data_IF_504833601078
#
_entry.id   IF_504833601078
#
_cell.length_a   1.000
_cell.length_b   1.000
_cell.length_c   1.000
_cell.angle_alpha   90.00
_cell.angle_beta   90.00
_cell.angle_gamma   90.00
#
_symmetry.space_group_name_H-M   'P 1'
#
loop_
_entity.id
_entity.type
_entity.pdbx_description
1 polymer ?
#
# COMPACT_ATOMS: atom_id res chain seq x y z
N UNK A 1 10.90 1.51 -11.53
CA UNK A 1 9.69 2.63 -11.84
C UNK A 1 10.35 3.99 -12.97
N UNK A 2 11.39 4.02 -12.12
CA UNK A 2 12.05 5.56 -13.39
C UNK A 2 12.42 4.78 -14.58
N UNK A 3 12.79 3.43 -15.14
CA UNK A 3 13.44 3.08 -16.38
C UNK A 3 11.75 2.96 -16.89
N UNK A 4 10.51 2.73 -16.37
CA UNK A 4 9.15 2.39 -17.31
C UNK A 4 8.67 4.33 -17.76
N UNK A 5 8.56 4.74 -16.43
CA UNK A 5 8.96 6.05 -16.49
C UNK A 5 9.62 7.07 -18.16
N UNK A 6 10.70 6.75 -17.79
CA UNK A 6 11.88 7.59 -18.84
C UNK A 6 11.39 6.86 -20.18
N UNK A 7 11.49 5.15 -20.57
CA UNK A 7 10.82 4.69 -21.51
C UNK A 7 9.42 5.28 -22.53
N UNK A 8 8.34 5.65 -21.71
CA UNK A 8 7.26 5.99 -21.93
C UNK A 8 7.78 7.29 -22.16
N UNK A 9 7.81 8.08 -21.62
CA UNK A 9 8.44 9.67 -21.99
C UNK A 9 9.47 9.87 -23.37
N UNK A 10 10.01 9.30 -23.48
CA UNK A 10 10.96 9.24 -24.47
C UNK A 10 10.21 8.82 -26.02
N UNK A 11 9.11 7.74 -25.83
CA UNK A 11 8.40 7.49 -27.34
C UNK A 11 6.97 7.50 -26.82
N UNK A 12 6.43 8.55 -27.24
CA UNK A 12 5.06 8.84 -27.01
C UNK A 12 4.32 8.07 -28.36
N UNK A 13 4.03 6.83 -27.91
CA UNK A 13 3.07 6.00 -28.84
C UNK A 13 1.58 6.11 -28.38
N UNK A 14 0.78 6.16 -29.18
CA UNK A 14 -0.65 6.18 -29.44
C UNK A 14 -0.83 5.07 -28.26
N UNK A 15 -0.30 3.95 -28.29
CA UNK A 15 -0.88 3.07 -26.95
C UNK A 15 0.54 2.16 -26.66
N UNK A 16 0.94 2.03 -25.10
CA UNK A 16 1.70 1.50 -23.81
C UNK A 16 1.41 0.24 -23.89
N UNK A 17 2.00 -0.93 -23.76
CA UNK A 17 1.58 -2.09 -23.18
C UNK A 17 3.02 -2.87 -22.01
N UNK A 18 2.34 -3.45 -21.33
CA UNK A 18 3.14 -3.93 -20.66
C UNK A 18 2.74 -5.39 -20.34
N UNK A 19 3.99 -6.72 -20.24
CA UNK A 19 3.81 -7.86 -20.40
C UNK A 19 5.08 -8.01 -18.86
N UNK A 20 3.99 -9.06 -17.66
CA UNK A 20 4.46 -9.49 -16.61
C UNK A 20 4.20 -10.85 -16.46
N UNK A 21 4.97 -11.32 -16.03
CA UNK A 21 5.14 -12.89 -15.93
C UNK A 21 4.15 -13.18 -14.30
N UNK A 22 4.20 -12.42 -13.38
CA UNK A 22 3.25 -12.24 -12.13
C UNK A 22 2.74 -10.47 -12.04
N UNK A 23 1.66 -10.82 -11.13
CA UNK A 23 0.75 -9.81 -10.58
C UNK A 23 1.97 -8.87 -9.76
N UNK A 24 2.26 -8.05 -9.79
CA UNK A 24 2.89 -7.28 -8.99
C UNK A 24 2.47 -7.34 -7.15
N UNK A 25 1.39 -7.20 -7.26
CA UNK A 25 0.56 -6.89 -5.93
C UNK A 25 0.85 -5.80 -5.11
N UNK A 26 1.28 -4.64 -5.80
CA UNK A 26 1.61 -3.29 -5.39
C UNK A 26 0.48 -1.94 -6.23
N UNK A 27 0.11 -1.38 -5.40
CA UNK A 27 -0.84 -0.49 -5.69
C UNK A 27 0.32 0.43 -6.83
N UNK A 28 1.24 0.85 -6.14
CA UNK A 28 2.37 2.04 -6.50
C UNK A 28 2.77 1.56 -8.28
N UNK A 29 3.09 0.24 -7.84
CA UNK A 29 3.54 -0.09 -9.62
C UNK A 29 2.52 0.10 -10.84
N UNK A 30 1.24 -0.05 -10.21
CA UNK A 30 -0.04 0.15 -11.13
C UNK A 30 -0.58 1.79 -11.28
N UNK A 31 -0.58 2.58 -10.38
CA UNK A 31 -0.27 3.81 -10.37
C UNK A 31 0.48 4.78 -11.89
N UNK A 32 1.86 3.90 -11.26
CA UNK A 32 2.80 3.77 -12.07
C UNK A 32 3.22 3.66 -13.73
N UNK A 33 2.58 2.54 -14.19
CA UNK A 33 1.62 2.24 -15.10
C UNK A 33 0.59 3.46 -15.73
N UNK A 34 -0.05 3.28 -14.65
CA UNK A 34 -1.20 4.56 -15.67
C UNK A 34 -0.28 6.19 -15.61
N UNK A 35 0.56 6.26 -14.69
CA UNK A 35 0.95 7.50 -14.94
C UNK A 35 2.16 7.41 -16.17
N UNK A 36 2.60 6.40 -16.28
CA UNK A 36 3.86 6.41 -17.70
C UNK A 36 2.75 5.88 -19.18
N UNK A 37 1.51 6.25 -18.87
CA UNK A 37 0.40 5.83 -20.03
C UNK A 37 0.80 4.31 -20.51
N UNK A 38 0.80 3.48 -20.02
CA UNK A 38 0.28 2.04 -20.16
C UNK A 38 -1.18 2.06 -20.30
N UNK A 39 -1.60 1.04 -21.51
CA UNK A 39 -3.53 1.28 -21.36
C UNK A 39 -3.69 0.12 -21.33
N UNK A 40 -2.72 -1.09 -21.45
CA UNK A 40 -3.32 -2.47 -20.64
C UNK A 40 -1.37 -3.02 -20.77
N UNK A 41 -1.84 -3.78 -19.39
CA UNK A 41 -0.88 -4.86 -18.54
C UNK A 41 -1.55 -6.46 -19.09
N UNK A 42 -0.45 -7.01 -19.30
CA UNK A 42 -0.96 -8.25 -19.55
C UNK A 42 0.11 -9.20 -18.80
N UNK A 43 -1.26 -10.30 -18.09
CA UNK A 43 -0.33 -11.36 -16.56
C UNK A 43 -1.16 -12.41 -17.33
N UNK A 44 -0.34 -13.71 -17.87
CA UNK A 44 -1.11 -14.54 -18.26
C UNK A 44 -2.31 -14.64 -19.24
N UNK A 45 -3.54 -15.35 -18.16
CA UNK A 45 -4.40 -15.23 -18.99
C UNK A 45 -5.52 -14.28 -18.59
N UNK A 46 -4.68 -12.97 -18.07
CA UNK A 46 -5.28 -11.68 -17.69
C UNK A 46 -4.63 -10.51 -18.38
N UNK A 47 -5.96 -9.66 -19.14
CA UNK A 47 -5.23 -8.44 -19.66
C UNK A 47 -6.15 -7.15 -18.71
N UNK A 48 -5.46 -6.46 -18.25
CA UNK A 48 -5.44 -5.34 -17.37
C UNK A 48 -5.31 -4.25 -18.00
N UNK A 49 -6.77 -3.27 -18.09
CA UNK A 49 -7.12 -2.29 -19.15
C UNK A 49 -7.28 -0.83 -18.53
N UNK A 50 -7.02 0.14 -19.00
CA UNK A 50 -7.41 1.43 -18.13
C UNK A 50 -8.43 1.74 -17.97
N UNK A 51 -9.53 1.95 -17.39
CA UNK A 51 -10.80 1.78 -17.65
C UNK A 51 -11.09 2.91 -18.52
N UNK A 52 -10.61 4.42 -18.86
CA UNK A 52 -10.68 5.44 -19.35
C UNK A 52 -10.90 5.13 -20.80
N UNK A 53 -9.82 4.50 -21.40
CA UNK A 53 -9.24 3.88 -22.53
C UNK A 53 -10.50 3.01 -22.90
N UNK A 54 -10.85 2.49 -22.25
CA UNK A 54 -12.38 1.44 -22.82
C UNK A 54 -12.97 2.10 -23.13
N UNK A 55 -13.62 2.05 -24.72
CA UNK A 55 -14.74 2.51 -25.08
C UNK A 55 -15.74 1.31 -25.68
N UNK A 56 -15.40 0.15 -25.84
CA UNK A 56 -16.19 -1.29 -25.77
C UNK A 56 -15.92 -2.26 -24.49
N UNK A 57 -16.57 -2.59 -23.57
CA UNK A 57 -15.88 -3.34 -22.93
C UNK A 57 -16.09 -5.03 -23.57
N UNK A 58 -15.40 -5.97 -22.90
CA UNK A 58 -15.31 -7.20 -23.17
C UNK A 58 -16.78 -7.85 -22.29
N UNK A 59 -17.08 -9.05 -22.39
CA UNK A 59 -18.25 -9.60 -21.93
C UNK A 59 -18.31 -10.01 -20.45
N UNK A 60 -16.76 -9.96 -19.76
CA UNK A 60 -16.65 -10.30 -18.86
C UNK A 60 -15.60 -9.43 -17.57
N UNK A 61 -15.81 -8.35 -18.07
CA UNK A 61 -14.67 -7.27 -17.53
C UNK A 61 -15.16 -6.77 -15.77
N UNK A 62 -14.33 -6.80 -15.18
CA UNK A 62 -14.47 -6.80 -13.82
C UNK A 62 -13.34 -5.91 -13.32
N UNK A 63 -14.15 -4.81 -12.16
CA UNK A 63 -13.40 -4.22 -11.26
C UNK A 63 -12.33 -4.62 -10.88
N UNK A 64 -11.23 -3.79 -10.56
CA UNK A 64 -9.86 -4.09 -9.90
C UNK A 64 -9.44 -3.53 -8.48
N UNK A 65 -8.83 -4.01 -7.40
CA UNK A 65 -8.19 -3.69 -6.36
C UNK A 65 -7.47 -2.01 -6.98
N UNK A 66 -6.67 -2.21 -8.29
CA UNK A 66 -6.01 -1.13 -8.70
C UNK A 66 -6.81 0.00 -9.39
N UNK A 67 -7.10 1.17 -8.38
CA UNK A 67 -8.22 2.70 -9.21
C UNK A 67 -7.61 2.64 -10.54
N UNK A 68 -8.53 3.00 -11.22
CA UNK A 68 -8.85 3.04 -12.91
C UNK A 68 -8.11 2.27 -13.64
N UNK A 69 -8.38 0.76 -13.35
CA UNK A 69 -8.01 -0.49 -13.82
C UNK A 69 -9.01 -1.30 -13.95
N UNK A 70 -9.46 -1.95 -14.78
CA UNK A 70 -10.27 -2.95 -15.10
C UNK A 70 -9.52 -4.17 -15.52
N UNK A 71 -10.08 -5.11 -15.10
CA UNK A 71 -9.49 -6.60 -15.73
C UNK A 71 -10.16 -7.49 -16.33
N UNK A 72 -9.93 -7.79 -17.49
CA UNK A 72 -10.28 -9.34 -18.48
C UNK A 72 -9.48 -10.35 -18.41
N UNK A 73 -10.29 -11.22 -17.38
CA UNK A 73 -10.00 -12.71 -17.09
C UNK A 73 -10.29 -13.17 -18.49
N UNK A 74 -9.79 -13.58 -19.00
CA UNK A 74 -9.52 -14.94 -20.34
C UNK A 74 -9.77 -16.42 -19.48
N UNK A 75 -9.47 -16.48 -18.27
CA UNK A 75 -10.05 -18.10 -18.58
C UNK A 75 -11.06 -18.04 -18.23
N UNK A 76 -12.22 -17.26 -18.17
CA UNK A 76 -13.56 -17.33 -18.23
C UNK A 76 -14.18 -17.72 -19.79
N UNK A 77 -13.63 -17.73 -20.87
CA UNK A 77 -13.66 -18.04 -22.09
C UNK A 77 -13.87 -19.17 -22.15
N UNK A 78 -15.07 -19.65 -22.47
CA UNK A 78 -15.55 -21.42 -22.84
C UNK A 78 -15.08 -21.70 -23.92
N UNK A 79 -14.67 -21.20 -25.17
CA UNK A 79 -13.41 -21.88 -26.01
C UNK A 79 -12.44 -21.67 -25.65
N UNK A 80 -11.58 -22.77 -25.75
CA UNK A 80 -10.07 -22.89 -25.61
C UNK A 80 -8.98 -24.02 -27.09
N UNK A 81 -7.62 -24.07 -27.43
CA UNK A 81 -7.46 -22.88 -27.37
C UNK A 81 -7.76 -21.46 -27.67
N UNK A 82 -7.40 -20.03 -27.65
CA UNK A 82 -7.31 -19.02 -27.98
C UNK A 82 -6.01 -18.64 -27.93
N UNK A 83 -6.21 -16.91 -28.88
CA UNK A 83 -4.64 -16.76 -29.19
C UNK A 83 -5.76 -14.96 -28.53
N UNK A 84 -4.55 -14.25 -27.93
CA UNK A 84 -4.51 -12.61 -27.94
C UNK A 84 -4.03 -11.77 -28.99
N UNK A 85 -5.03 -11.41 -29.43
CA UNK A 85 -4.54 -10.16 -31.35
C UNK A 85 -4.95 -8.67 -30.67
N UNK A 86 -3.70 -7.96 -31.01
CA UNK A 86 -3.85 -6.74 -30.63
C UNK A 86 -3.98 -6.34 -32.13
N UNK A 87 -5.28 -5.18 -32.39
CA UNK A 87 -5.34 -4.56 -33.94
C UNK A 87 -5.30 -2.89 -33.81
N UNK A 88 -4.57 -2.47 -34.20
CA UNK A 88 -4.37 -0.86 -33.54
C UNK A 88 -4.43 -0.45 -34.83
N UNK A 89 -6.18 0.46 -35.26
CA UNK A 89 -6.57 1.09 -36.50
C UNK A 89 -6.07 2.32 -36.08
N UNK A 90 -5.77 4.09 -36.79
CA UNK A 90 -5.71 5.26 -36.22
C UNK A 90 -5.51 5.20 -34.85
N UNK A 91 -6.73 5.58 -34.56
CA UNK A 91 -6.86 6.04 -32.66
C UNK A 91 -7.29 4.65 -32.30
N UNK A 92 -8.31 3.70 -32.35
CA UNK A 92 -8.84 2.53 -31.72
C UNK A 92 -7.52 0.97 -32.18
N UNK A 93 -7.82 0.97 -30.72
CA UNK A 93 -7.26 -0.52 -30.72
C UNK A 93 -8.02 -1.98 -29.64
N UNK A 94 -8.38 -2.89 -30.83
CA UNK A 94 -8.71 -3.82 -30.88
C UNK A 94 -7.75 -4.94 -29.36
N UNK A 95 -8.44 -5.18 -28.52
CA UNK A 95 -7.98 -6.57 -27.66
C UNK A 95 -8.43 -7.78 -28.18
N UNK A 96 -8.59 -8.44 -28.85
CA UNK A 96 -9.46 -9.71 -29.18
C UNK A 96 -8.88 -10.77 -28.56
N UNK A 97 -9.90 -11.67 -28.34
CA UNK A 97 -9.82 -13.35 -28.50
C UNK A 97 -9.93 -14.46 -29.52
N UNK A 98 -9.41 -14.75 -30.53
CA UNK A 98 -9.46 -15.57 -31.14
C UNK A 98 -9.12 -16.87 -30.97
N UNK A 99 -10.18 -17.79 -31.84
CA UNK A 99 -9.97 -19.15 -31.98
C UNK A 99 -8.95 -19.17 -32.67
N UNK A 100 -8.23 -21.03 -33.39
CA UNK A 100 -7.68 -21.32 -34.36
C UNK A 100 -8.13 -21.29 -35.51
N UNK A 101 -9.30 -20.72 -35.95
CA UNK A 101 -10.18 -20.65 -37.03
C UNK A 101 -9.99 -18.92 -37.06
N UNK A 102 -9.47 -17.60 -36.52
CA UNK A 102 -9.70 -16.49 -36.55
C UNK A 102 -11.10 -16.05 -36.12
N UNK A 103 -11.72 -17.06 -35.40
CA UNK A 103 -13.36 -16.51 -34.99
C UNK A 103 -13.16 -15.93 -33.45
N UNK A 104 -13.46 -14.05 -33.62
CA UNK A 104 -13.34 -14.01 -32.52
C UNK A 104 -14.42 -13.90 -31.28
N UNK A 105 -13.88 -14.77 -30.09
CA UNK A 105 -14.61 -15.06 -29.02
C UNK A 105 -15.14 -14.32 -28.31
N UNK A 106 -14.57 -12.98 -28.09
CA UNK A 106 -14.75 -11.99 -26.94
C UNK A 106 -13.68 -11.29 -27.42
N UNK A 107 -13.86 -9.59 -27.26
CA UNK A 107 -12.81 -8.65 -27.56
C UNK A 107 -13.30 -7.04 -26.65
N UNK A 108 -12.06 -6.46 -26.45
CA UNK A 108 -12.47 -4.99 -25.93
C UNK A 108 -11.92 -3.92 -27.19
N UNK A 109 -12.44 -2.87 -26.98
CA UNK A 109 -11.74 -1.75 -27.91
C UNK A 109 -11.78 -0.57 -26.78
N UNK A 110 -10.56 0.24 -27.22
CA UNK A 110 -9.79 1.35 -26.62
C UNK A 110 -9.36 2.89 -27.80
N UNK A 111 -9.70 3.62 -26.85
CA UNK A 111 -9.43 5.16 -28.46
C UNK A 111 -8.29 5.91 -27.31
N UNK A 112 -7.17 5.87 -27.84
CA UNK A 112 -6.42 6.41 -27.70
C UNK A 112 -6.56 7.94 -27.86
N UNK A 113 -7.70 8.71 -27.85
CA UNK A 113 -8.40 9.84 -27.77
C UNK A 113 -8.60 10.17 -26.41
N UNK A 114 -9.30 9.64 -26.20
CA UNK A 114 -9.63 9.04 -24.29
C UNK A 114 -8.23 9.14 -23.59
N UNK A 115 -7.07 8.33 -24.28
CA UNK A 115 -5.73 9.00 -23.19
C UNK A 115 -5.31 10.15 -23.42
N UNK A 116 -5.46 10.87 -24.65
CA UNK A 116 -4.74 12.16 -25.17
C UNK A 116 -5.64 13.39 -24.53
N UNK A 117 -6.90 13.12 -24.57
CA UNK A 117 -7.83 14.20 -23.59
C UNK A 117 -7.30 14.22 -21.80
N UNK A 118 -7.23 12.76 -21.37
CA UNK A 118 -6.72 13.12 -20.49
C UNK A 118 -5.07 13.48 -20.37
N UNK A 119 -5.14 15.14 -20.49
CA UNK A 119 -4.28 15.50 -20.08
C UNK A 119 -3.45 15.38 -18.82
N UNK A 120 -2.17 14.59 -19.07
CA UNK A 120 -1.04 14.44 -18.38
C UNK A 120 -0.46 15.38 -17.89
N UNK A 121 -0.30 16.50 -18.33
CA UNK A 121 -0.06 17.80 -17.66
C UNK A 121 -0.99 18.51 -17.46
N UNK A 122 -2.51 18.48 -16.93
CA UNK A 122 -3.15 18.90 -16.07
C UNK A 122 -4.06 17.46 -14.85
N UNK A 123 -3.07 16.58 -14.81
CA UNK A 123 -2.40 16.21 -13.85
C UNK A 123 -1.67 17.10 -13.44
N UNK A 124 -1.41 17.99 -12.63
CA UNK A 124 -0.62 18.57 -11.37
C UNK A 124 -0.17 17.44 -10.78
N UNK A 125 0.48 16.73 -11.74
CA UNK A 125 1.16 15.87 -10.97
C UNK A 125 1.56 15.74 -9.60
N UNK A 126 0.70 15.48 -8.72
CA UNK A 126 0.82 15.60 -7.95
C UNK A 126 1.93 14.04 -6.87
N UNK A 127 2.80 15.09 -7.20
CA UNK A 127 4.02 14.08 -6.37
C UNK A 127 4.00 13.44 -5.38
N UNK A 128 3.72 12.00 -5.42
CA UNK A 128 3.90 11.28 -4.78
C UNK A 128 5.14 11.23 -4.21
N UNK A 129 5.59 11.70 -2.90
CA UNK A 129 7.04 11.94 -2.23
C UNK A 129 6.54 10.68 -1.34
N UNK A 130 7.71 9.39 -1.38
CA UNK A 130 7.89 8.32 -0.70
C UNK A 130 8.05 8.51 0.52
N UNK A 131 7.60 9.28 1.68
CA UNK A 131 8.29 9.17 3.34
C UNK A 131 8.98 8.04 3.77
N UNK A 132 7.99 6.90 3.14
CA UNK A 132 8.69 5.51 3.68
C UNK A 132 8.30 4.56 2.71
N UNK A 133 9.26 4.33 2.06
CA UNK A 133 9.15 2.98 1.08
C UNK A 133 8.77 1.61 1.63
N UNK A 134 8.25 0.83 1.10
CA UNK A 134 7.80 -0.54 1.51
C UNK A 134 9.51 -0.85 1.18
N UNK A 135 9.48 -2.37 2.18
CA UNK A 135 10.82 -3.05 2.41
C UNK A 135 12.18 -1.99 2.91
N UNK A 136 11.56 -1.12 3.74
CA UNK A 136 12.24 -0.10 4.29
C UNK A 136 13.12 -0.89 5.63
N UNK A 137 13.97 -0.67 5.75
CA UNK A 137 14.87 -0.70 6.84
C UNK A 137 14.03 -0.02 8.21
N UNK A 138 13.62 -0.85 9.62
CA UNK A 138 13.28 -0.60 10.73
C UNK A 138 13.83 -0.95 11.21
N UNK A 139 14.06 -0.02 13.05
CA UNK A 139 14.60 -0.67 14.26
C UNK A 139 12.89 -1.62 14.62
N UNK A 140 13.24 -2.62 15.59
CA UNK A 140 12.38 -3.19 16.02
C UNK A 140 12.81 -3.88 17.09
N UNK A 141 11.58 -3.98 18.33
CA UNK A 141 11.80 -4.74 18.87
C UNK A 141 10.71 -5.69 19.87
N UNK A 142 11.01 -6.81 20.41
CA UNK A 142 10.27 -7.90 20.58
C UNK A 142 8.91 -7.20 21.99
N UNK A 143 8.27 -7.39 22.03
CA UNK A 143 7.02 -6.50 23.53
C UNK A 143 7.80 -7.24 24.94
N UNK A 144 8.38 -6.29 25.69
CA UNK A 144 8.81 -5.87 27.22
C UNK A 144 8.45 -5.26 27.87
N UNK A 145 8.20 -5.76 29.49
CA UNK A 145 8.02 -4.65 29.82
C UNK A 145 8.96 -3.13 30.09
N UNK A 146 9.73 -3.48 29.49
CA UNK A 146 10.81 -2.14 28.97
C UNK A 146 10.15 -1.15 28.20
N UNK A 147 8.92 -1.91 27.42
CA UNK A 147 8.46 -0.87 26.58
C UNK A 147 7.23 0.04 27.02
N UNK A 148 7.19 1.42 27.57
CA UNK A 148 6.01 1.83 28.05
C UNK A 148 5.39 2.66 27.47
N UNK A 149 4.34 2.86 27.42
CA UNK A 149 2.75 3.35 27.17
C UNK A 149 2.75 4.46 28.15
N UNK A 150 2.41 5.37 27.78
CA UNK A 150 1.68 6.41 28.72
C UNK A 150 0.57 6.88 28.44
N UNK A 151 -0.44 7.59 29.01
CA UNK A 151 -2.07 7.66 28.87
C UNK A 151 -1.83 9.14 28.62
N UNK A 152 -2.00 10.15 27.42
CA UNK A 152 -1.79 11.45 27.51
C UNK A 152 -2.80 11.56 28.44
N UNK A 153 -2.14 13.10 28.81
CA UNK A 153 -2.68 13.88 29.76
C UNK A 153 -4.46 14.53 29.58
N UNK A 154 -5.59 14.08 30.30
CA UNK A 154 -6.64 14.12 29.66
C UNK A 154 -7.25 13.19 28.45
N UNK A 155 -6.45 11.77 28.46
CA UNK A 155 -7.21 11.04 27.33
C UNK A 155 -7.78 10.07 27.93
N UNK A 156 -9.01 9.44 27.68
CA UNK A 156 -9.84 8.74 28.21
C UNK A 156 -9.20 6.74 28.07
N UNK A 157 -10.03 6.41 29.15
CA UNK A 157 -8.95 4.73 29.14
C UNK A 157 -10.49 3.71 28.12
N UNK A 158 -11.28 4.44 28.28
CA UNK A 158 -12.51 3.49 27.54
C UNK A 158 -12.19 3.07 26.07
N UNK A 159 -11.51 3.63 25.59
CA UNK A 159 -10.91 3.49 23.97
C UNK A 159 -11.41 4.26 23.09
N UNK A 160 -10.09 5.18 22.93
CA UNK A 160 -10.03 5.76 21.36
C UNK A 160 -10.81 4.88 20.58
N UNK A 161 -12.05 5.49 19.80
CA UNK A 161 -12.49 4.70 18.13
C UNK A 161 -11.03 5.39 17.43
N UNK A 162 -11.00 4.66 15.82
CA UNK A 162 -10.64 5.59 15.56
C UNK A 162 -10.57 7.07 15.62
N UNK A 163 -9.31 7.68 15.80
CA UNK A 163 -9.62 9.46 15.98
C UNK A 163 -9.80 10.00 14.48
N UNK A 164 -11.29 9.81 14.59
CA UNK A 164 -12.38 10.31 13.89
C UNK A 164 -13.16 10.68 14.90
N UNK A 165 -13.20 11.98 14.71
CA UNK A 165 -15.05 12.73 16.01
C UNK A 165 -14.68 13.68 17.07
N UNK A 166 -13.36 13.22 18.04
CA UNK A 166 -13.57 14.19 18.81
C UNK A 166 -11.56 14.83 18.94
N UNK A 167 -12.38 16.33 18.86
CA UNK A 167 -12.33 17.56 18.91
C UNK A 167 -11.04 18.11 19.75
N UNK A 168 -10.17 17.57 19.74
CA UNK A 168 -8.43 17.64 19.98
C UNK A 168 -7.80 18.19 18.64
N UNK A 169 -7.62 19.24 18.05
CA UNK A 169 -6.74 19.41 17.48
C UNK A 169 -5.20 19.91 17.82
N UNK A 170 -5.14 19.48 18.96
CA UNK A 170 -4.01 20.15 19.59
C UNK A 170 -3.04 18.97 20.13
N UNK A 171 -1.90 18.66 19.31
CA UNK A 171 -1.01 17.35 19.88
C UNK A 171 -0.57 17.28 21.20
N UNK A 172 -1.14 16.39 21.76
CA UNK A 172 -0.39 16.06 23.13
C UNK A 172 0.90 15.12 22.99
N UNK A 173 1.88 15.88 23.76
CA UNK A 173 3.53 15.98 23.99
C UNK A 173 3.28 14.38 24.68
N UNK A 174 4.19 13.18 24.28
CA UNK A 174 4.32 12.09 25.07
C UNK A 174 5.56 12.44 25.80
N UNK A 175 5.98 11.38 26.69
CA UNK A 175 7.29 11.86 27.54
C UNK A 175 8.57 11.41 26.64
N UNK A 176 9.35 11.37 27.02
CA UNK A 176 9.87 10.71 25.98
C UNK A 176 10.77 9.62 26.54
N UNK A 177 10.40 8.71 27.19
CA UNK A 177 10.29 7.14 27.70
C UNK A 177 9.17 6.45 27.18
N UNK A 178 7.81 7.18 26.36
CA UNK A 178 7.19 6.54 25.85
C UNK A 178 7.39 6.51 24.04
N UNK A 179 7.51 4.94 24.25
CA UNK A 179 7.92 4.41 22.78
C UNK A 179 7.67 5.03 21.46
N UNK A 180 6.06 5.70 21.60
CA UNK A 180 5.34 6.09 20.28
C UNK A 180 5.92 7.50 20.68
N UNK A 181 6.74 8.02 21.40
CA UNK A 181 7.37 10.01 21.25
C UNK A 181 8.36 9.69 19.99
N UNK A 182 8.37 10.76 19.81
CA UNK A 182 9.97 11.04 18.67
C UNK A 182 10.79 10.98 19.26
N UNK A 183 10.73 11.91 20.79
CA UNK A 183 11.67 11.74 21.46
C UNK A 183 12.74 10.38 22.18
N UNK A 184 11.62 9.27 21.68
CA UNK A 184 12.16 8.15 22.64
C UNK A 184 13.64 7.91 21.80
N UNK A 185 14.33 7.03 22.93
CA UNK A 185 15.54 6.82 22.47
C UNK A 185 15.74 5.01 21.97
N UNK A 186 15.19 5.13 20.65
CA UNK A 186 15.49 3.15 20.21
C UNK A 186 16.94 2.76 19.62
N UNK A 187 18.04 3.62 20.07
CA UNK A 187 19.68 3.36 19.83
C UNK A 187 19.67 1.85 19.97
N UNK A 188 18.97 1.33 21.24
CA UNK A 188 19.10 -0.23 21.56
C UNK A 188 18.92 -1.20 20.68
N UNK A 189 17.49 -0.64 20.22
CA UNK A 189 16.52 -1.64 19.27
C UNK A 189 17.46 -2.28 18.08
N UNK A 190 17.23 -3.68 17.57
CA UNK A 190 17.52 -4.50 16.25
C UNK A 190 17.11 -3.43 15.18
N UNK A 191 17.86 -3.68 14.30
CA UNK A 191 17.43 -3.33 13.12
C UNK A 191 17.06 -4.37 11.78
N UNK A 192 16.15 -4.50 10.64
CA UNK A 192 15.56 -5.53 9.85
C UNK A 192 14.97 -4.57 8.74
N UNK A 193 15.06 -5.33 7.51
CA UNK A 193 14.50 -4.84 6.34
C UNK A 193 13.06 -5.59 6.52
N UNK A 194 12.39 -4.56 6.17
CA UNK A 194 11.17 -5.18 5.81
C UNK A 194 10.75 -6.09 4.28
N UNK A 195 9.86 -7.22 4.44
CA UNK A 195 9.23 -7.38 5.26
C UNK A 195 9.48 -8.08 6.84
N UNK A 196 9.14 -7.89 7.70
CA UNK A 196 9.38 -8.30 9.01
C UNK A 196 8.67 -9.27 9.48
N UNK A 197 9.18 -11.07 9.78
CA UNK A 197 7.71 -11.71 10.25
C UNK A 197 8.28 -12.90 10.65
N UNK A 198 7.67 -13.97 10.99
CA UNK A 198 7.61 -15.11 10.46
C UNK A 198 6.34 -16.24 9.79
N UNK A 199 6.18 -17.18 9.23
CA UNK A 199 4.91 -17.69 8.85
C UNK A 199 5.38 -19.30 8.48
N UNK A 200 4.42 -20.39 9.03
CA UNK A 200 4.53 -21.39 8.64
C UNK A 200 4.18 -21.83 7.13
N UNK A 201 3.76 -20.89 6.19
CA UNK A 201 3.17 -20.28 4.63
C UNK A 201 4.70 -20.30 4.30
N UNK A 202 5.07 -21.67 3.57
CA UNK A 202 6.13 -21.70 2.64
C UNK A 202 5.94 -20.79 1.44
N UNK A 203 5.02 -20.07 0.61
CA UNK A 203 5.20 -18.93 -0.24
C UNK A 203 5.59 -17.35 0.55
N UNK A 204 5.18 -17.52 1.78
CA UNK A 204 5.19 -16.37 2.56
C UNK A 204 6.33 -16.03 3.01
N UNK A 205 6.83 -17.01 3.97
CA UNK A 205 8.66 -17.00 3.77
C UNK A 205 9.45 -16.79 2.89
N UNK A 206 9.41 -16.94 1.35
CA UNK A 206 9.83 -16.00 0.42
C UNK A 206 9.74 -14.59 0.27
N UNK A 207 8.85 -13.84 0.86
CA UNK A 207 8.92 -12.17 1.71
C UNK A 207 9.27 -11.67 2.06
N UNK A 208 9.38 -12.44 3.29
CA UNK A 208 10.19 -12.41 4.42
C UNK A 208 12.01 -12.02 4.32
N UNK A 209 12.01 -10.45 4.85
CA UNK A 209 13.45 -10.53 4.52
C UNK A 209 14.36 -10.43 5.80
N UNK A 210 13.31 -9.74 6.93
CA UNK A 210 13.92 -10.31 8.37
C UNK A 210 13.30 -11.11 9.53
N UNK A 211 13.49 -12.86 9.97
CA UNK A 211 13.45 -13.24 10.47
C UNK A 211 12.91 -12.79 11.77
N UNK A 212 11.65 -12.67 12.65
CA UNK A 212 11.66 -12.49 14.10
C UNK A 212 12.15 -13.31 14.91
N UNK A 213 12.45 -12.82 16.26
CA UNK A 213 12.69 -13.98 17.54
C UNK A 213 11.30 -14.26 18.14
N UNK A 214 10.62 -16.18 17.81
CA UNK A 214 9.74 -16.48 18.45
C UNK A 214 9.89 -15.83 20.38
N UNK A 215 9.11 -14.79 20.79
CA UNK A 215 9.08 -14.54 22.09
C UNK A 215 7.88 -15.10 22.90
N UNK A 216 7.93 -14.83 24.04
CA UNK A 216 6.44 -15.00 25.19
C UNK A 216 5.49 -13.87 24.75
N UNK A 217 5.71 -12.63 24.26
CA UNK A 217 5.04 -11.53 24.27
C UNK A 217 4.66 -11.76 22.86
N UNK A 218 3.30 -11.43 22.58
CA UNK A 218 2.38 -11.16 20.99
C UNK A 218 2.73 -10.17 20.53
N UNK A 219 3.71 -9.37 20.97
CA UNK A 219 4.08 -8.38 20.06
C UNK A 219 4.90 -7.38 19.82
N UNK A 220 4.80 -7.21 18.40
CA UNK A 220 6.60 -6.60 17.93
C UNK A 220 6.39 -4.71 17.82
N UNK A 221 7.35 -4.13 18.16
CA UNK A 221 7.63 -2.84 18.44
C UNK A 221 8.24 -2.07 16.93
N UNK A 222 8.09 -1.47 15.54
CA UNK A 222 8.79 -0.84 14.69
C UNK A 222 8.78 0.17 15.16
N UNK A 223 10.13 1.25 14.71
CA UNK A 223 10.41 2.60 14.59
C UNK A 223 11.25 2.91 13.83
N UNK A 224 10.49 4.36 12.63
CA UNK A 224 11.69 4.81 12.24
C UNK A 224 11.34 6.41 11.98
N UNK A 225 12.25 6.79 11.95
CA UNK A 225 12.50 8.47 11.35
C UNK A 225 12.63 8.79 9.97
N UNK A 226 12.06 10.01 9.75
CA UNK A 226 11.89 10.36 8.33
C UNK A 226 12.02 11.61 8.28
N UNK A 227 12.45 12.13 7.19
CA UNK A 227 12.32 13.63 7.03
C UNK A 227 11.02 14.14 6.19
N UNK A 228 10.46 15.48 6.33
CA UNK A 228 9.88 16.02 5.35
C UNK A 228 9.79 17.33 4.96
N UNK A 229 10.77 17.62 3.45
CA UNK A 229 10.72 18.77 3.07
C UNK A 229 10.03 20.47 3.00
N UNK A 230 8.67 19.61 2.76
CA UNK A 230 7.47 20.66 2.55
C UNK A 230 6.77 20.64 3.59
N UNK A 231 5.69 21.69 3.17
CA UNK A 231 5.53 22.75 4.74
C UNK A 231 4.16 21.29 4.40
N UNK A 232 3.68 20.60 5.79
CA UNK A 232 2.28 19.59 5.76
C UNK A 232 1.11 20.62 4.92
N UNK A 233 1.09 21.90 5.60
CA UNK A 233 -0.34 22.96 4.74
C UNK A 233 -0.15 22.65 3.15
N UNK A 234 0.96 22.54 2.37
CA UNK A 234 0.97 22.11 1.05
C UNK A 234 0.53 21.01 0.36
N UNK A 235 0.46 19.72 1.11
CA UNK A 235 0.35 18.32 0.99
C UNK A 235 -1.52 18.18 0.87
N UNK A 236 -1.53 17.32 -0.68
CA UNK A 236 -3.03 17.51 -0.88
C UNK A 236 -3.58 15.84 -0.21
N UNK A 237 -2.79 15.12 0.39
CA UNK A 237 -2.76 13.58 0.43
C UNK A 237 -2.19 12.90 1.64
N UNK A 238 -2.12 12.09 2.11
CA UNK A 238 -1.29 11.00 3.25
C UNK A 238 -2.11 9.66 3.21
N UNK A 239 -1.20 8.77 2.36
CA UNK A 239 -1.30 7.51 1.96
C UNK A 239 -0.32 6.65 3.20
N UNK A 240 -1.10 5.86 3.45
CA UNK A 240 -0.44 4.36 4.56
C UNK A 240 -0.44 3.15 3.40
N UNK A 241 0.41 2.42 3.19
CA UNK A 241 0.05 0.75 2.04
C UNK A 241 0.87 -0.08 3.65
N UNK A 242 0.22 -0.57 4.20
CA UNK A 242 0.60 -1.35 5.28
C UNK A 242 0.11 -3.03 5.09
N UNK A 243 1.22 -4.21 5.09
CA UNK A 243 1.21 -5.45 5.11
C UNK A 243 1.55 -5.79 6.65
N UNK A 244 0.24 -6.53 7.41
CA UNK A 244 0.19 -7.32 8.53
C UNK A 244 -0.59 -8.74 8.70
N UNK A 245 -0.24 -9.20 10.25
CA UNK A 245 -1.03 -10.13 10.44
C UNK A 245 -0.05 -10.08 12.43
N UNK A 246 -1.01 -10.12 13.15
CA UNK A 246 -2.89 -10.14 12.67
C UNK A 246 -3.37 -8.99 12.64
N UNK A 247 -3.22 -7.97 14.00
CA UNK A 247 -3.72 -6.75 14.55
C UNK A 247 -2.22 -5.87 14.13
N UNK A 248 -2.86 -4.19 14.39
CA UNK A 248 -1.49 -3.35 14.29
C UNK A 248 -2.68 -1.73 14.94
N UNK A 249 -1.67 -1.16 15.40
CA UNK A 249 -2.04 0.47 15.68
C UNK A 249 -0.43 1.38 15.13
N UNK A 250 -0.80 2.18 14.34
CA UNK A 250 0.08 2.89 13.46
C UNK A 250 0.51 4.51 14.18
N UNK A 251 1.64 5.02 14.81
CA UNK A 251 1.48 6.23 15.37
C UNK A 251 2.38 7.12 14.61
N UNK A 252 2.31 8.15 14.14
CA UNK A 252 2.80 9.75 13.24
C UNK A 252 2.66 10.42 14.59
N UNK A 253 4.26 10.51 14.71
CA UNK A 253 5.41 11.83 15.95
C UNK A 253 3.93 11.29 17.45
N UNK A 254 3.72 10.01 17.89
CA UNK A 254 3.40 9.76 18.94
C UNK A 254 1.74 10.22 19.31
N UNK A 255 0.74 10.47 18.30
CA UNK A 255 -0.22 10.26 17.52
C UNK A 255 -1.07 9.12 16.87
N UNK A 256 -1.47 8.21 17.20
CA UNK A 256 -2.39 7.42 16.61
C UNK A 256 -2.93 7.34 14.96
N UNK A 257 -2.89 7.16 14.33
CA UNK A 257 -3.24 7.84 13.03
C UNK A 257 -3.86 6.15 12.15
N UNK A 258 -3.52 5.40 12.73
CA UNK A 258 -4.60 3.69 11.78
C UNK A 258 -4.33 2.78 13.03
N UNK A 259 -5.15 1.98 13.22
CA UNK A 259 -5.38 0.85 13.62
C UNK A 259 -6.33 -0.42 13.03
N UNK A 260 -5.71 -1.53 12.90
CA UNK A 260 -7.34 -2.37 12.32
C UNK A 260 -7.00 -3.97 13.07
N UNK A 261 -8.14 -4.52 13.36
CA UNK A 261 -8.15 -5.79 14.08
C UNK A 261 -7.75 -6.18 15.60
N UNK A 262 -7.74 -4.94 16.45
CA UNK A 262 -7.00 -4.60 17.95
C UNK A 262 -8.10 -3.95 18.67
N UNK A 263 -8.55 -4.23 19.57
CA UNK A 263 -8.96 -3.42 21.24
C UNK A 263 -8.96 -2.08 20.85
N UNK A 264 -9.56 -1.11 21.20
CA UNK A 264 -9.55 -0.08 21.19
C UNK A 264 -8.71 0.29 22.26
N UNK A 265 -8.49 1.68 22.86
CA UNK A 265 -7.01 2.16 23.97
C UNK A 265 -6.30 1.94 24.37
N UNK A 266 -5.59 2.02 25.11
CA UNK A 266 -4.65 1.55 25.61
C UNK A 266 -4.17 0.41 25.15
N UNK A 267 -2.56 -0.17 24.69
CA UNK A 267 -2.08 -1.10 24.12
C UNK A 267 -0.78 -1.43 24.99
N UNK A 268 -0.64 -2.38 25.65
CA UNK A 268 0.54 -2.99 25.98
C UNK A 268 1.22 -4.34 25.75
N UNK A 269 2.22 -4.53 25.93
CA UNK A 269 3.36 -5.48 25.11
C UNK A 269 2.16 -7.57 25.17
N UNK A 270 1.41 -7.53 26.13
CA UNK A 270 0.81 -8.35 26.29
C UNK A 270 -0.93 -8.04 25.40
N UNK A 271 -1.26 -7.34 25.05
CA UNK A 271 -2.16 -7.34 24.40
C UNK A 271 -2.23 -8.02 23.05
N UNK A 272 -3.59 -8.49 22.70
CA UNK A 272 -3.87 -9.24 21.39
C UNK A 272 -4.44 -8.78 20.26
N UNK A 273 -4.44 -9.02 19.39
CA UNK A 273 -5.21 -8.60 17.97
C UNK A 273 -6.22 -9.83 18.29
N UNK A 274 -7.36 -9.20 16.73
CA UNK A 274 -8.48 -10.38 16.60
C UNK A 274 -7.42 -11.13 15.57
N UNK A 275 -7.52 -12.27 15.51
CA UNK A 275 -7.36 -13.54 13.90
C UNK A 275 -7.78 -12.35 13.31
N UNK A 276 -6.90 -12.06 11.92
CA UNK A 276 -6.62 -11.39 10.86
C UNK A 276 -6.14 -12.45 9.69
N UNK A 277 -6.42 -12.70 8.22
CA UNK A 277 -5.60 -13.55 7.30
C UNK A 277 -4.42 -12.44 7.15
N UNK A 278 -3.58 -12.71 6.93
CA UNK A 278 -2.45 -11.98 6.26
C UNK A 278 -2.84 -11.14 4.57
N UNK A 279 -3.53 -10.07 4.31
CA UNK A 279 -4.06 -9.48 3.24
C UNK A 279 -2.84 -9.12 2.31
N UNK A 280 -2.11 -9.10 1.11
CA UNK A 280 -1.34 -7.69 0.43
C UNK A 280 -1.58 -6.62 0.68
N UNK A 281 -0.80 -5.79 0.46
CA UNK A 281 -0.93 -3.95 1.31
C UNK A 281 -2.02 -3.42 0.94
N UNK A 282 -2.41 -3.27 2.32
CA UNK A 282 -3.89 -2.27 2.28
C UNK A 282 -3.38 -0.61 2.11
N UNK A 283 -4.44 0.04 1.35
CA UNK A 283 -4.04 1.57 1.22
C UNK A 283 -5.02 1.71 2.23
N UNK A 284 -4.56 2.86 2.74
CA UNK A 284 -5.34 3.45 4.04
C UNK A 284 -5.30 5.06 3.78
N UNK A 285 -6.11 6.04 3.30
CA UNK A 285 -6.49 7.12 3.00
C UNK A 285 -6.21 8.20 4.85
N UNK A 286 -5.18 8.82 4.70
CA UNK A 286 -4.32 9.38 5.84
C UNK A 286 -4.67 10.76 6.00
N UNK A 287 -5.20 11.47 5.15
CA UNK A 287 -5.30 12.50 4.36
C UNK A 287 -5.76 13.98 5.62
N UNK A 288 -6.45 13.45 6.77
CA UNK A 288 -7.08 13.81 7.88
C UNK A 288 -6.01 13.95 9.21
N UNK A 289 -4.80 13.48 8.69
CA UNK A 289 -3.73 13.29 9.83
C UNK A 289 -2.73 14.15 9.18
N UNK A 290 -2.89 15.27 8.14
CA UNK A 290 -1.67 15.88 7.74
C UNK A 290 -0.98 16.87 8.84
N UNK A 291 -2.18 17.18 9.57
CA UNK A 291 -1.96 18.12 10.47
C UNK A 291 -0.80 17.51 11.55
N UNK A 292 -0.57 15.99 11.21
CA UNK A 292 0.49 15.61 12.76
C UNK A 292 2.02 15.59 11.82
N UNK A 293 2.06 15.83 10.78
CA UNK A 293 3.44 15.53 10.49
C UNK A 293 4.11 16.93 10.59
N UNK A 294 5.06 17.10 10.85
CA UNK A 294 6.42 18.31 10.72
C UNK A 294 6.99 18.44 10.00
N UNK A 295 7.57 19.91 9.45
CA UNK A 295 8.32 19.89 8.34
C UNK A 295 9.73 19.38 9.12
N UNK A 296 10.77 18.75 8.45
CA UNK A 296 11.59 18.28 9.03
C UNK A 296 11.71 16.85 9.79
N UNK A 297 12.16 16.68 10.84
CA UNK A 297 11.99 15.47 11.63
C UNK A 297 10.71 14.41 12.14
N UNK A 298 10.60 13.62 11.41
CA UNK A 298 8.97 12.91 11.90
C UNK A 298 9.66 11.42 12.47
N UNK A 299 9.23 10.65 12.99
CA UNK A 299 8.85 9.18 13.73
C UNK A 299 7.40 8.81 13.31
N UNK A 300 7.40 7.34 12.59
CA UNK A 300 6.54 6.76 12.30
C UNK A 300 6.53 5.61 13.46
N UNK A 301 5.55 5.12 14.63
CA UNK A 301 5.96 4.10 15.01
C UNK A 301 4.71 2.73 14.64
N UNK A 302 4.87 1.69 14.59
CA UNK A 302 4.19 0.09 14.90
C UNK A 302 4.14 -0.69 16.00
N UNK A 303 2.96 -0.93 16.45
CA UNK A 303 3.19 -2.30 16.86
C UNK A 303 1.97 -2.99 16.08
N UNK A 304 2.47 -4.38 16.13
CA UNK A 304 2.04 -5.31 15.51
C UNK A 304 1.68 -6.77 16.56
N UNK A 305 0.32 -7.47 16.44
CA UNK A 305 0.12 -7.99 17.44
C UNK A 305 -0.67 -9.45 16.75
N UNK A 306 -0.16 -10.25 17.76
CA UNK A 306 -0.77 -11.60 17.44
C UNK A 306 -2.11 -11.66 18.24
N UNK A 307 -3.12 -12.62 17.47
CA UNK A 307 -4.30 -12.70 17.84
C UNK A 307 -3.76 -13.95 19.38
N UNK A 308 -2.88 -14.60 19.57
CA UNK A 308 -2.04 -15.78 20.09
C UNK A 308 -0.59 -15.94 20.91
N UNK A 309 -0.58 -15.49 21.92
CA UNK A 309 0.88 -15.55 21.94
C UNK A 309 1.93 -17.07 21.41
N UNK A 310 0.93 -18.04 21.14
CA UNK A 310 1.72 -19.10 20.34
C UNK A 310 1.45 -18.90 19.15
N UNK A 311 0.95 -18.07 18.12
CA UNK A 311 0.53 -18.00 16.81
C UNK A 311 2.05 -18.11 15.85
N UNK A 312 1.84 -18.65 15.63
CA UNK A 312 3.40 -18.67 14.62
C UNK A 312 3.41 -17.49 13.47
N UNK A 313 2.45 -17.04 13.07
CA UNK A 313 2.52 -15.85 12.17
C UNK A 313 2.42 -14.56 12.96
N UNK A 314 3.62 -13.98 12.35
CA UNK A 314 3.59 -12.51 12.13
C UNK A 314 4.23 -12.08 10.84
N UNK A 315 3.49 -10.76 10.53
CA UNK A 315 3.82 -10.30 9.19
C UNK A 315 4.03 -8.72 9.59
N UNK A 316 4.90 -7.50 8.75
CA UNK A 316 4.84 -6.24 8.91
C UNK A 316 5.63 -6.20 7.64
N UNK A 317 4.92 -5.24 6.71
CA UNK A 317 5.84 -3.86 6.08
C UNK A 317 4.64 -2.67 5.78
N UNK A 318 5.55 -1.73 5.78
CA UNK A 318 4.56 -0.07 5.68
C UNK A 318 5.59 0.55 4.65
N UNK A 319 4.55 1.41 3.62
CA UNK A 319 4.70 2.70 3.42
C UNK A 319 4.33 3.51 3.90
N UNK A 320 4.75 4.61 3.52
CA UNK A 320 4.04 5.95 3.71
C UNK A 320 4.13 7.05 2.61
N UNK A 321 3.11 7.62 2.12
CA UNK A 321 3.59 8.75 0.85
C UNK A 321 3.01 10.06 1.15
N UNK A 322 2.91 10.86 1.05
CA UNK A 322 2.30 12.07 0.42
C UNK A 322 2.23 12.53 -1.08
N UNK A 323 1.26 13.03 -0.78
CA UNK A 323 0.63 13.99 -2.16
C UNK A 323 0.74 15.82 -1.82
N UNK A 324 1.69 16.00 -2.83
CA UNK A 324 1.63 17.69 -3.07
C UNK A 324 0.48 18.18 -4.05
N UNK A 325 0.21 19.51 -4.05
CA UNK A 325 -1.16 20.10 -4.07
C UNK A 325 -0.85 20.49 -5.76
#
# INVERSE_FOLDING_TARGET
MEWIRRTANENKKLFNFVWLSKDPKLPEVWNAFRAAGINAVFIHDSVYVLKLAVTQQSSDDMPTEYEGWEVWDLNRLKEKPFITVLEATDNTLFIKAENKQGQVLDQLEQDAQNLASWNLTTLKEKQEIPLVGIQSIWRYHSGSEAIQSALPEGGDLVGEGPIIETSHTETVPLPANDWRSPEYNDSDWKFGRAPLGNTNNGERQTYVQTNLETVKSPTYYFRKSFDLDVDPKELSDLVLNIAYEDGYAVYLNGQEISRDAILSGILTESSLAFPNEFTFYRRIDLKAHLNKLLKGANVIAVEVHRSHPSSPNLFFDLALSVESE
#
